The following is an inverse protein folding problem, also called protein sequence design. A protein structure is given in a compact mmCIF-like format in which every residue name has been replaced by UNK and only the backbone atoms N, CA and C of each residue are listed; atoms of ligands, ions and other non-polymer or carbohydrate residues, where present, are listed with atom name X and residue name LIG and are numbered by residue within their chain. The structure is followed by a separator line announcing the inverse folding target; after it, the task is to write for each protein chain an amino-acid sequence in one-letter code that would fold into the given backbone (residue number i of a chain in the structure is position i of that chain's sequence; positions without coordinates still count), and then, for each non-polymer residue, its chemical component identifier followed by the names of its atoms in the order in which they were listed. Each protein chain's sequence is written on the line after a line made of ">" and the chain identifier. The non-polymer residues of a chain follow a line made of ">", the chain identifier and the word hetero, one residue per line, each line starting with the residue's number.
data_IF_416880385810
#
_entry.id   IF_416880385810
#
_cell.length_a   1.000
_cell.length_b   1.000
_cell.length_c   1.000
_cell.angle_alpha   90.00
_cell.angle_beta   90.00
_cell.angle_gamma   90.00
#
_symmetry.space_group_name_H-M   'P 1'
#
loop_
_entity.id
_entity.type
_entity.pdbx_description
1 polymer ?
#
# COMPACT_ATOMS: atom_id res chain seq x y z
N UNK A 1 -29.75 17.84 -8.55
CA UNK A 1 -28.41 17.61 -8.94
C UNK A 1 -29.27 16.41 -9.69
N UNK A 2 -28.31 16.13 -10.30
CA UNK A 2 -28.37 14.59 -11.06
C UNK A 2 -27.45 13.83 -10.27
N UNK A 3 -27.38 12.77 -9.89
CA UNK A 3 -26.72 11.89 -9.13
C UNK A 3 -25.53 11.29 -10.04
N UNK A 4 -23.98 11.47 -9.64
CA UNK A 4 -23.09 11.18 -10.42
C UNK A 4 -22.21 9.87 -10.17
N UNK A 5 -22.58 8.94 -10.52
CA UNK A 5 -21.74 8.01 -9.91
C UNK A 5 -20.51 7.31 -10.00
N UNK A 6 -19.36 7.39 -9.07
CA UNK A 6 -17.66 7.54 -8.87
C UNK A 6 -17.41 6.14 -8.34
N UNK A 7 -16.96 5.24 -8.96
CA UNK A 7 -16.67 4.13 -9.01
C UNK A 7 -14.68 4.37 -8.31
N UNK A 8 -14.58 4.23 -7.16
CA UNK A 8 -13.72 3.89 -6.70
C UNK A 8 -12.82 2.95 -6.85
N UNK A 9 -11.37 3.45 -7.27
CA UNK A 9 -10.37 2.31 -8.11
C UNK A 9 -8.88 2.05 -7.46
N UNK A 10 -8.63 1.33 -6.47
CA UNK A 10 -7.18 1.09 -6.26
C UNK A 10 -6.20 0.31 -7.12
N UNK A 11 -6.60 -0.01 -7.85
CA UNK A 11 -5.90 -1.66 -8.56
C UNK A 11 -5.57 -2.60 -7.87
N UNK A 12 -6.39 -3.06 -6.84
CA UNK A 12 -6.36 -3.90 -5.84
C UNK A 12 -7.63 -4.98 -5.97
N UNK A 13 -7.54 -6.52 -5.88
CA UNK A 13 -8.59 -7.33 -6.55
C UNK A 13 -10.10 -6.97 -6.20
N UNK A 14 -10.22 -6.41 -4.90
CA UNK A 14 -11.92 -5.66 -4.70
C UNK A 14 -12.26 -4.68 -5.30
N UNK A 15 -11.62 -3.97 -5.58
CA UNK A 15 -11.92 -2.64 -6.61
C UNK A 15 -11.56 -2.75 -8.07
N UNK A 16 -11.36 -4.13 -8.54
CA UNK A 16 -10.83 -4.21 -9.32
C UNK A 16 -12.42 -5.10 -10.19
N UNK A 17 -12.76 -6.29 -9.29
CA UNK A 17 -13.89 -6.93 -9.17
C UNK A 17 -14.95 -6.24 -9.05
N UNK A 18 -15.06 -5.18 -8.33
CA UNK A 18 -16.24 -4.19 -7.98
C UNK A 18 -16.20 -3.24 -9.72
N UNK A 19 -15.33 -2.81 -10.14
CA UNK A 19 -15.43 -2.13 -11.42
C UNK A 19 -15.97 -3.42 -12.33
N UNK A 20 -15.06 -4.34 -12.63
CA UNK A 20 -15.33 -4.87 -13.61
C UNK A 20 -16.98 -5.63 -13.77
N UNK A 21 -17.34 -5.95 -12.73
CA UNK A 21 -18.55 -6.56 -12.10
C UNK A 21 -19.56 -5.94 -12.28
N UNK A 22 -19.60 -4.50 -12.27
CA UNK A 22 -20.40 -3.42 -12.48
C UNK A 22 -20.59 -3.07 -13.56
N UNK A 23 -19.38 -3.07 -14.97
CA UNK A 23 -19.52 -3.25 -16.43
C UNK A 23 -20.56 -4.12 -16.78
N UNK A 24 -20.16 -5.69 -16.11
CA UNK A 24 -20.58 -6.33 -16.27
C UNK A 24 -22.44 -6.53 -16.34
N UNK A 25 -22.62 -6.20 -15.29
CA UNK A 25 -24.11 -6.06 -15.31
C UNK A 25 -24.80 -4.92 -15.17
N UNK A 26 -23.88 -3.86 -16.33
CA UNK A 26 -24.46 -2.67 -16.94
C UNK A 26 -25.16 -1.71 -16.11
N UNK A 27 -24.63 -1.65 -14.47
CA UNK A 27 -25.05 -0.82 -14.17
C UNK A 27 -24.22 0.44 -13.94
N UNK A 28 -25.12 1.47 -14.36
CA UNK A 28 -24.59 2.89 -14.40
C UNK A 28 -23.39 3.61 -13.54
N UNK A 29 -22.33 3.68 -14.46
CA UNK A 29 -21.10 4.50 -13.76
C UNK A 29 -20.33 5.56 -14.66
N UNK A 30 -20.89 7.01 -14.11
CA UNK A 30 -20.10 7.98 -14.94
C UNK A 30 -18.44 8.31 -14.91
N UNK A 31 -17.91 7.81 -14.08
CA UNK A 31 -16.46 7.97 -13.35
C UNK A 31 -16.02 6.74 -12.59
N UNK A 32 -14.22 6.40 -13.40
CA UNK A 32 -14.15 5.30 -12.40
C UNK A 32 -12.65 6.50 -12.05
N UNK A 33 -12.82 6.32 -10.56
CA UNK A 33 -11.30 7.54 -10.28
C UNK A 33 -10.71 6.48 -9.27
N UNK A 34 -9.20 6.52 -10.15
CA UNK A 34 -7.92 5.66 -9.30
C UNK A 34 -7.12 7.21 -8.58
N UNK A 35 -6.28 6.56 -7.68
CA UNK A 35 -5.05 7.48 -7.00
C UNK A 35 -3.45 7.12 -7.34
N UNK A 36 -2.65 7.63 -7.67
CA UNK A 36 -1.58 7.41 -7.78
C UNK A 36 -0.74 7.50 -6.77
N UNK A 37 0.00 6.19 -6.06
CA UNK A 37 0.99 6.94 -5.33
C UNK A 37 2.45 6.67 -5.10
N UNK A 38 2.79 6.20 -6.26
CA UNK A 38 3.79 6.72 -7.35
C UNK A 38 4.70 5.74 -6.74
N UNK A 39 4.50 4.44 -5.54
CA UNK A 39 5.26 3.47 -5.76
C UNK A 39 4.32 2.05 -5.19
N UNK A 40 4.01 1.80 -6.27
CA UNK A 40 3.25 0.57 -6.32
C UNK A 40 3.51 0.03 -7.48
N UNK A 41 3.57 -1.70 -7.54
CA UNK A 41 4.68 -2.46 -8.47
C UNK A 41 4.37 -2.03 -9.37
N UNK A 42 5.26 -2.35 -9.85
CA UNK A 42 5.28 -2.17 -11.77
C UNK A 42 3.95 -2.75 -12.55
N UNK A 43 4.09 -4.08 -12.03
CA UNK A 43 2.76 -4.97 -12.48
C UNK A 43 1.05 -4.32 -12.35
N UNK A 44 1.28 -4.09 -10.98
CA UNK A 44 -0.33 -2.96 -10.85
C UNK A 44 -0.34 -1.87 -11.25
N UNK A 45 1.26 -1.07 -12.41
CA UNK A 45 0.66 0.33 -13.16
C UNK A 45 0.15 -0.37 -14.44
N UNK A 46 0.78 -2.01 -15.00
CA UNK A 46 0.52 -2.63 -16.00
C UNK A 46 -1.42 -2.92 -15.99
N UNK A 47 -1.36 -3.62 -14.71
CA UNK A 47 -2.98 -3.91 -14.51
C UNK A 47 -3.91 -3.18 -14.24
N UNK A 48 -3.38 -1.35 -13.48
CA UNK A 48 -4.23 -0.45 -13.74
C UNK A 48 -4.47 0.58 -15.03
N UNK A 49 -3.72 0.21 -15.99
CA UNK A 49 -3.57 0.68 -17.58
C UNK A 49 -4.62 -0.58 -18.27
N UNK A 50 -4.25 -2.06 -18.20
CA UNK A 50 -5.41 -2.49 -18.62
C UNK A 50 -6.49 -2.73 -18.09
N UNK A 51 -6.87 -2.24 -17.07
CA UNK A 51 -8.48 -2.15 -16.81
C UNK A 51 -8.89 -0.80 -17.29
N UNK A 52 -7.82 0.26 -17.09
CA UNK A 52 -8.51 1.60 -17.03
C UNK A 52 -8.88 1.26 -19.05
N UNK A 53 -8.21 0.97 -19.92
CA UNK A 53 -8.92 0.50 -21.56
C UNK A 53 -10.02 -0.30 -21.14
N UNK A 54 -10.52 -1.04 -19.84
CA UNK A 54 -11.67 -1.62 -20.33
C UNK A 54 -12.61 -0.47 -19.98
N UNK A 55 -12.48 0.29 -19.12
CA UNK A 55 -13.37 1.07 -18.43
C UNK A 55 -13.40 1.90 -19.83
N UNK A 56 -12.69 2.77 -20.35
CA UNK A 56 -12.79 3.31 -21.43
C UNK A 56 -13.57 3.01 -22.92
N UNK A 57 -13.54 1.61 -23.20
CA UNK A 57 -14.37 0.79 -23.92
C UNK A 57 -15.55 0.71 -23.70
N UNK A 58 -16.00 0.78 -22.44
CA UNK A 58 -17.38 1.08 -22.09
C UNK A 58 -18.05 2.19 -22.07
N UNK A 59 -17.18 3.03 -22.60
CA UNK A 59 -17.73 4.99 -22.73
C UNK A 59 -17.89 5.20 -21.13
N UNK A 60 -16.89 4.80 -20.50
CA UNK A 60 -17.05 5.11 -18.64
C UNK A 60 -15.74 5.99 -18.62
N UNK A 61 -15.62 7.59 -18.08
CA UNK A 61 -14.54 8.21 -17.86
C UNK A 61 -13.99 7.40 -17.01
N UNK A 62 -12.30 7.41 -16.95
CA UNK A 62 -11.33 7.71 -15.88
C UNK A 62 -10.50 8.30 -15.84
N UNK A 63 -10.14 8.52 -14.52
CA UNK A 63 -9.30 9.75 -13.94
C UNK A 63 -8.28 8.92 -13.10
N UNK A 64 -7.04 9.03 -13.18
CA UNK A 64 -6.17 9.15 -12.56
C UNK A 64 -6.17 10.30 -11.88
N UNK A 65 -6.09 10.40 -9.97
CA UNK A 65 -5.74 11.56 -9.63
C UNK A 65 -4.06 11.64 -9.17
N UNK A 66 -3.84 12.58 -9.33
CA UNK A 66 -2.42 12.53 -8.75
C UNK A 66 -1.76 13.65 -7.43
N UNK A 67 -1.19 13.48 -6.70
CA UNK A 67 -0.76 14.56 -5.70
C UNK A 67 -0.03 15.75 -6.67
N UNK A 68 0.06 17.04 -5.79
CA UNK A 68 1.26 17.81 -6.60
C UNK A 68 2.14 17.62 -6.93
N UNK A 69 2.77 16.15 -5.83
CA UNK A 69 3.80 16.24 -5.79
C UNK A 69 4.05 14.66 -5.74
N UNK A 70 4.99 14.24 -5.86
CA UNK A 70 5.01 12.64 -6.15
C UNK A 70 5.77 12.03 -4.38
N UNK A 71 6.05 10.60 -4.06
CA UNK A 71 6.71 10.23 -2.83
C UNK A 71 7.94 10.92 -2.50
N UNK A 72 8.56 10.82 -3.32
CA UNK A 72 10.17 11.32 -3.39
C UNK A 72 10.06 12.56 -3.01
N UNK A 73 9.25 13.21 -3.18
CA UNK A 73 9.45 14.57 -2.90
C UNK A 73 9.11 14.81 -1.46
N UNK A 74 7.87 14.68 -1.06
CA UNK A 74 7.53 14.43 0.50
C UNK A 74 8.31 13.84 1.13
N UNK A 75 8.91 12.44 0.95
CA UNK A 75 9.98 11.86 1.56
C UNK A 75 11.48 12.27 2.12
N UNK A 76 12.28 13.05 1.13
CA UNK A 76 12.85 13.59 1.48
C UNK A 76 12.96 15.23 1.38
N UNK A 77 12.21 16.21 0.63
CA UNK A 77 12.67 17.25 0.29
C UNK A 77 11.62 18.20 0.91
N UNK A 78 10.42 17.72 1.15
CA UNK A 78 9.23 18.35 2.07
C UNK A 78 9.49 18.81 3.21
N UNK A 79 9.51 20.38 3.37
CA UNK A 79 9.40 21.10 4.70
C UNK A 79 8.36 21.21 5.11
N UNK A 80 7.71 20.46 6.28
CA UNK A 80 6.07 21.11 7.02
C UNK A 80 6.46 21.80 7.61
N UNK A 81 5.62 22.88 7.97
CA UNK A 81 5.43 24.14 8.58
C UNK A 81 5.26 23.41 10.04
N UNK A 82 6.05 23.52 11.02
CA UNK A 82 6.03 22.98 12.62
C UNK A 82 5.96 24.29 13.56
N UNK A 83 5.01 24.15 14.72
CA UNK A 83 4.69 24.41 15.31
C UNK A 83 5.11 25.35 16.56
N UNK A 84 6.31 24.13 16.27
CA UNK A 84 7.60 24.53 17.33
C UNK A 84 8.75 24.77 16.60
N UNK A 85 9.39 26.40 16.40
CA UNK A 85 10.09 26.99 15.54
C UNK A 85 11.48 26.80 15.99
N UNK A 86 11.67 26.04 17.16
CA UNK A 86 13.13 25.86 17.89
C UNK A 86 13.47 24.71 17.59
N UNK A 87 12.97 23.77 16.93
CA UNK A 87 13.44 21.95 16.59
C UNK A 87 12.97 22.30 15.44
N UNK A 88 14.48 22.03 15.02
CA UNK A 88 15.12 21.78 13.55
C UNK A 88 15.28 20.13 13.31
N UNK A 89 14.52 19.87 11.98
CA UNK A 89 14.16 18.62 11.18
C UNK A 89 14.65 18.50 10.37
N UNK A 90 15.68 17.79 9.49
CA UNK A 90 15.99 17.11 8.33
C UNK A 90 14.72 17.61 7.35
N UNK A 91 15.37 17.61 6.02
CA UNK A 91 14.37 17.42 4.96
C UNK A 91 13.27 16.57 4.77
N UNK A 92 12.27 16.31 4.18
CA UNK A 92 11.35 15.18 4.24
C UNK A 92 10.56 14.75 4.95
N UNK A 93 9.40 14.01 5.13
CA UNK A 93 8.97 13.46 6.15
C UNK A 93 9.87 12.17 6.68
N UNK A 94 10.75 11.71 6.00
CA UNK A 94 11.21 10.38 6.37
C UNK A 94 10.18 9.23 5.97
N UNK A 95 10.58 7.74 6.44
CA UNK A 95 9.82 6.84 6.47
C UNK A 95 8.09 6.63 7.41
N UNK A 96 6.73 6.45 6.62
CA UNK A 96 6.04 6.78 7.39
C UNK A 96 5.43 5.63 8.30
N UNK A 97 4.78 5.72 9.33
CA UNK A 97 4.76 4.73 10.27
C UNK A 97 3.19 5.22 10.57
N UNK A 98 2.46 3.95 11.86
CA UNK A 98 1.64 3.68 12.37
C UNK A 98 0.87 4.73 12.24
N UNK A 99 1.42 6.00 13.40
CA UNK A 99 0.84 7.45 13.88
C UNK A 99 1.09 8.49 12.68
N UNK A 100 2.40 8.37 11.42
CA UNK A 100 2.32 9.16 11.35
C UNK A 100 1.93 8.73 9.42
N UNK A 101 1.10 8.80 8.84
CA UNK A 101 0.59 8.07 7.74
C UNK A 101 0.65 9.32 6.81
N UNK A 102 1.70 10.06 6.56
CA UNK A 102 1.74 11.33 5.24
C UNK A 102 1.43 11.24 4.11
N UNK A 103 1.73 10.17 3.65
CA UNK A 103 2.01 9.03 2.10
C UNK A 103 0.24 8.80 2.39
N UNK A 104 -0.54 8.63 3.09
CA UNK A 104 -1.47 8.25 2.60
C UNK A 104 -2.61 9.39 2.77
N UNK A 105 -2.36 10.53 3.34
CA UNK A 105 -2.45 11.80 4.06
C UNK A 105 -2.82 12.73 2.19
N UNK A 106 -1.18 12.81 1.85
CA UNK A 106 -0.79 13.55 0.45
C UNK A 106 -0.95 12.96 -0.50
N UNK A 107 -0.94 11.76 -0.36
CA UNK A 107 -0.84 11.42 -1.95
C UNK A 107 -2.06 10.54 -2.30
N UNK A 108 -3.14 10.71 -1.33
CA UNK A 108 -4.31 9.76 -0.95
C UNK A 108 -5.53 11.15 -1.14
N UNK A 109 -5.57 10.96 0.33
CA UNK A 109 -6.66 11.57 1.42
C UNK A 109 -6.81 12.42 0.64
N UNK A 110 -5.99 13.81 0.89
CA UNK A 110 -6.01 15.24 0.56
C UNK A 110 -6.57 15.66 -0.89
N UNK A 111 -5.95 14.80 -1.89
CA UNK A 111 -6.12 14.69 -3.74
C UNK A 111 -7.46 14.29 -3.50
N UNK A 112 -7.80 13.03 -3.06
CA UNK A 112 -9.34 12.59 -3.33
C UNK A 112 -10.25 13.82 -2.73
N UNK A 113 -10.20 14.06 -2.03
CA UNK A 113 -11.11 15.43 -0.98
C UNK A 113 -11.61 16.34 -2.36
N UNK A 114 -9.95 17.02 -2.67
CA UNK A 114 -10.21 17.94 -3.23
C UNK A 114 -10.69 18.43 -4.76
N UNK A 115 -10.79 16.46 -5.17
CA UNK A 115 -11.47 15.81 -6.39
C UNK A 115 -12.82 15.88 -6.32
N UNK A 116 -13.21 15.03 -5.65
CA UNK A 116 -14.90 15.05 -5.22
C UNK A 116 -15.42 16.50 -4.42
N UNK A 117 -14.56 17.68 -3.99
CA UNK A 117 -15.50 18.64 -3.50
C UNK A 117 -15.34 19.39 -4.78
N UNK A 118 -14.97 19.36 -5.50
CA UNK A 118 -15.13 20.13 -7.21
C UNK A 118 -16.37 19.75 -7.96
N UNK A 119 -16.13 18.13 -7.78
CA UNK A 119 -17.34 17.30 -8.66
C UNK A 119 -18.90 17.69 -7.98
N UNK A 120 -18.60 17.33 -6.42
CA UNK A 120 -19.91 17.96 -5.49
C UNK A 120 -20.76 19.37 -5.55
N UNK A 121 -20.03 20.46 -6.55
CA UNK A 121 -20.34 21.77 -6.45
C UNK A 121 -21.50 21.54 -7.73
N UNK A 122 -21.08 20.53 -8.79
CA UNK A 122 -22.15 20.49 -9.72
C UNK A 122 -23.22 18.76 -9.97
N UNK A 123 -23.00 18.17 -9.02
CA UNK A 123 -23.08 16.71 -9.09
C UNK A 123 -23.64 16.48 -7.64
N UNK A 124 -24.59 15.69 -7.55
CA UNK A 124 -24.72 14.63 -6.18
C UNK A 124 -24.14 13.30 -6.56
N UNK A 125 -22.88 13.00 -5.64
CA UNK A 125 -21.81 12.39 -6.10
C UNK A 125 -22.23 10.74 -5.01
N UNK A 126 -22.44 9.93 -5.46
CA UNK A 126 -22.71 8.44 -4.93
C UNK A 126 -21.07 7.85 -5.20
N UNK A 127 -20.45 7.69 -4.25
CA UNK A 127 -18.63 7.06 -3.88
C UNK A 127 -19.12 5.35 -4.02
N UNK A 128 -18.95 4.68 -5.21
CA UNK A 128 -19.18 3.02 -4.54
C UNK A 128 -17.58 2.57 -4.21
N UNK A 129 -17.51 1.80 -3.60
CA UNK A 129 -15.96 1.62 -2.68
C UNK A 129 -16.43 -0.13 -2.36
N UNK A 130 -15.11 -0.26 -2.81
CA UNK A 130 -14.98 -1.74 -2.69
C UNK A 130 -14.40 -2.46 -1.59
N UNK A 131 -15.53 -2.35 -0.74
CA UNK A 131 -15.02 -3.45 0.75
C UNK A 131 -15.94 -4.99 0.48
N UNK A 132 -14.99 -5.74 0.76
CA UNK A 132 -15.66 -6.81 0.57
C UNK A 132 -16.42 -7.89 1.80
N UNK A 133 -17.30 -8.73 1.68
CA UNK A 133 -18.07 -8.87 2.58
C UNK A 133 -17.59 -9.32 4.01
N UNK A 134 -16.58 -9.91 4.02
CA UNK A 134 -15.43 -10.29 4.96
C UNK A 134 -15.05 -9.34 6.23
N UNK A 135 -15.10 -7.82 5.77
CA UNK A 135 -14.64 -7.01 5.65
C UNK A 135 -15.57 -5.46 6.56
N UNK A 136 -16.87 -6.12 6.78
CA UNK A 136 -17.66 -5.68 6.95
C UNK A 136 -17.52 -5.26 8.46
N UNK A 137 -16.61 -5.45 9.35
CA UNK A 137 -15.93 -4.59 10.57
C UNK A 137 -15.35 -2.69 10.44
N UNK A 138 -14.68 -3.00 9.04
CA UNK A 138 -14.36 -1.33 8.37
C UNK A 138 -15.74 -0.80 7.67
N UNK A 139 -16.58 -1.63 7.38
CA UNK A 139 -18.05 -0.37 7.60
C UNK A 139 -18.91 -0.04 8.38
N UNK A 140 -18.88 -0.64 9.88
CA UNK A 140 -19.12 -0.17 11.22
C UNK A 140 -18.29 1.00 11.73
N UNK A 141 -17.25 0.97 11.10
CA UNK A 141 -16.33 2.21 11.68
C UNK A 141 -16.76 3.99 11.03
N UNK A 142 -16.96 4.51 11.94
CA UNK A 142 -17.71 6.10 11.71
C UNK A 142 -16.96 6.80 10.45
N UNK A 143 -17.87 7.61 9.34
CA UNK A 143 -16.84 7.69 7.88
C UNK A 143 -17.26 6.54 6.41
N UNK A 144 -17.45 5.35 6.95
CA UNK A 144 -17.72 4.30 6.06
C UNK A 144 -19.35 4.22 5.74
N UNK A 145 -20.29 5.03 6.84
CA UNK A 145 -21.68 4.82 6.83
C UNK A 145 -21.93 6.29 6.02
N UNK A 146 -21.52 7.18 5.37
CA UNK A 146 -22.08 7.92 4.66
C UNK A 146 -23.03 7.49 3.35
N UNK A 147 -24.40 8.57 3.79
CA UNK A 147 -25.12 7.97 2.86
C UNK A 147 -24.71 8.58 0.98
N UNK A 148 -23.76 8.59 0.76
CA UNK A 148 -23.38 8.83 -0.29
C UNK A 148 -22.11 7.82 -0.61
N UNK A 149 -22.29 7.03 0.28
CA UNK A 149 -21.19 5.58 -0.03
C UNK A 149 -22.27 4.54 -0.36
N UNK A 150 -21.86 3.69 -1.86
CA UNK A 150 -22.63 2.78 -2.01
C UNK A 150 -21.61 1.32 -1.54
N UNK A 151 -21.62 0.07 -1.51
CA UNK A 151 -20.79 -0.63 -1.80
C UNK A 151 -21.07 -2.10 -2.32
N UNK A 152 -21.15 -2.15 -3.26
CA UNK A 152 -21.50 -3.07 -4.34
C UNK A 152 -20.87 -4.13 -4.27
N UNK A 153 -20.14 -4.95 -3.41
CA UNK A 153 -19.42 -5.89 -3.21
C UNK A 153 -20.19 -6.07 -1.65
N UNK A 154 -20.33 -5.60 -1.11
CA UNK A 154 -21.66 -5.74 0.29
C UNK A 154 -23.10 -6.48 -0.21
N UNK A 155 -23.48 -5.45 -1.36
CA UNK A 155 -24.48 -5.32 -1.68
C UNK A 155 -24.82 -7.13 -2.40
N UNK A 156 -23.15 -7.53 -2.94
CA UNK A 156 -24.09 -9.25 -3.90
C UNK A 156 -23.05 -10.13 -2.88
N UNK A 157 -22.53 -9.85 -1.96
CA UNK A 157 -22.10 -10.85 -0.71
C UNK A 157 -20.68 -11.09 -1.11
N UNK A 158 -20.25 -10.62 -1.51
CA UNK A 158 -18.54 -10.77 -2.22
C UNK A 158 -17.71 -10.54 -1.49
N UNK A 159 -17.05 -11.83 -1.09
CA UNK A 159 -15.75 -12.20 0.00
C UNK A 159 -14.39 -11.58 -0.48
N UNK A 160 -13.37 -11.70 -0.06
CA UNK A 160 -12.08 -10.99 -0.65
C UNK A 160 -11.96 -12.17 -1.78
N UNK A 161 -12.21 -13.99 -1.31
CA UNK A 161 -11.88 -14.90 -2.02
C UNK A 161 -12.50 -14.98 -3.55
N UNK A 162 -13.82 -14.13 -3.24
CA UNK A 162 -14.55 -14.22 -4.63
C UNK A 162 -14.25 -13.01 -5.52
N UNK A 163 -14.08 -12.07 -4.90
CA UNK A 163 -13.27 -10.79 -5.45
C UNK A 163 -12.06 -11.48 -6.68
N UNK A 164 -10.78 -12.09 -5.72
CA UNK A 164 -9.46 -13.05 -6.32
C UNK A 164 -10.25 -13.59 -7.37
N UNK A 165 -10.88 -14.61 -7.31
CA UNK A 165 -11.65 -15.65 -8.27
C UNK A 165 -11.94 -15.42 -9.23
N UNK A 166 -12.82 -13.86 -8.89
CA UNK A 166 -13.54 -13.38 -10.48
C UNK A 166 -12.59 -12.88 -11.57
N UNK A 167 -11.51 -11.60 -10.75
CA UNK A 167 -10.56 -11.56 -11.65
C UNK A 167 -9.84 -12.37 -11.92
N UNK A 168 -9.31 -13.42 -11.52
CA UNK A 168 -8.66 -14.85 -12.12
C UNK A 168 -9.47 -15.15 -13.43
N UNK A 169 -10.33 -15.62 -13.35
CA UNK A 169 -11.18 -16.02 -14.12
C UNK A 169 -11.45 -14.95 -15.28
N UNK A 170 -11.50 -13.66 -15.41
CA UNK A 170 -11.52 -12.66 -16.12
C UNK A 170 -9.86 -12.36 -16.57
N UNK A 171 -8.88 -13.18 -16.66
CA UNK A 171 -7.41 -13.22 -16.65
C UNK A 171 -6.72 -11.45 -16.45
N UNK A 172 -7.04 -11.39 -15.23
CA UNK A 172 -6.14 -10.03 -14.61
C UNK A 172 -5.45 -10.98 -12.89
N UNK A 173 -4.44 -11.24 -13.39
CA UNK A 173 -3.53 -12.00 -12.05
C UNK A 173 -2.42 -11.01 -11.21
N UNK A 174 -2.76 -9.88 -12.11
CA UNK A 174 -1.23 -8.73 -11.28
C UNK A 174 0.10 -9.23 -11.47
N UNK A 175 -0.23 -10.57 -12.57
CA UNK A 175 1.81 -11.12 -12.54
C UNK A 175 1.98 -11.79 -11.59
N UNK A 176 1.32 -12.70 -10.78
CA UNK A 176 1.74 -13.17 -9.72
C UNK A 176 1.47 -12.42 -8.14
N UNK A 177 1.32 -11.20 -8.32
CA UNK A 177 1.73 -10.44 -7.39
C UNK A 177 0.52 -11.01 -6.07
N UNK A 178 -0.73 -11.57 -6.05
CA UNK A 178 -1.30 -11.76 -5.00
C UNK A 178 -0.87 -13.51 -5.25
N UNK A 179 -0.03 -13.83 -5.68
CA UNK A 179 0.91 -15.69 -5.23
C UNK A 179 1.73 -15.41 -4.82
N UNK A 180 2.64 -14.44 -4.32
CA UNK A 180 3.98 -14.10 -3.70
C UNK A 180 3.17 -13.23 -2.48
N UNK A 181 2.48 -12.37 -2.43
CA UNK A 181 2.32 -11.82 -1.53
C UNK A 181 0.70 -11.99 -0.98
N UNK A 182 0.09 -12.19 0.51
CA UNK A 182 -0.83 -11.89 1.14
C UNK A 182 -1.64 -10.95 1.10
N UNK A 183 -1.30 -9.82 0.78
CA UNK A 183 -1.77 -8.59 0.81
C UNK A 183 -0.79 -7.98 -0.20
N UNK A 184 -1.22 -7.12 -1.77
CA UNK A 184 -0.45 -6.15 -2.57
C UNK A 184 -0.62 -4.55 -2.04
N UNK A 185 0.18 -4.00 -2.11
CA UNK A 185 0.31 -2.53 -1.16
C UNK A 185 1.33 -1.87 -1.99
N UNK A 186 1.86 -0.90 -1.75
CA UNK A 186 3.04 0.01 -2.09
C UNK A 186 4.33 -0.74 -1.70
N UNK A 187 5.49 -0.97 -2.37
CA UNK A 187 5.96 -2.29 -2.58
C UNK A 187 7.32 -1.52 -1.23
N UNK A 188 7.49 -0.41 -0.63
CA UNK A 188 8.04 0.47 -0.02
C UNK A 188 7.38 1.14 1.49
N UNK A 189 6.33 0.11 1.55
CA UNK A 189 5.78 0.14 2.88
C UNK A 189 5.76 -0.27 4.10
N UNK A 190 6.32 0.77 5.12
CA UNK A 190 6.77 0.06 6.53
C UNK A 190 5.69 -0.58 7.05
N UNK A 191 4.78 -0.53 6.80
CA UNK A 191 3.56 -1.03 7.28
C UNK A 191 3.19 -2.44 7.10
N UNK A 192 3.65 -2.81 6.11
CA UNK A 192 3.39 -4.33 5.82
C UNK A 192 4.50 -5.15 6.85
N UNK A 193 4.23 -7.09 7.12
CA UNK A 193 4.52 -7.52 8.02
C UNK A 193 5.62 -8.48 7.42
N UNK A 194 6.70 -8.69 8.24
CA UNK A 194 8.28 -8.84 7.60
C UNK A 194 8.21 -9.63 7.22
N UNK A 195 7.15 -11.02 6.89
CA UNK A 195 7.33 -12.44 5.73
C UNK A 195 7.11 -11.30 4.61
N UNK A 196 5.98 -10.46 4.72
CA UNK A 196 6.31 -9.28 2.70
C UNK A 196 7.49 -8.96 2.40
N UNK A 197 7.89 -8.16 3.33
CA UNK A 197 9.49 -7.72 3.03
C UNK A 197 10.92 -9.02 2.85
N UNK A 198 10.96 -10.00 3.31
CA UNK A 198 11.24 -11.06 2.98
C UNK A 198 11.11 -11.25 1.25
N UNK A 199 9.67 -11.58 1.11
CA UNK A 199 9.15 -11.61 -0.08
C UNK A 199 9.45 -10.53 -1.18
N UNK A 200 9.61 -9.62 -0.93
CA UNK A 200 9.80 -8.56 -1.25
C UNK A 200 10.95 -8.54 -1.51
N UNK A 201 12.53 -8.47 -0.91
CA UNK A 201 13.62 -9.06 -0.89
C UNK A 201 13.89 -10.00 -1.99
N UNK A 202 13.22 -11.41 -2.05
CA UNK A 202 13.50 -12.58 -3.12
C UNK A 202 13.23 -12.05 -3.61
N UNK A 203 11.86 -12.06 -4.08
CA UNK A 203 11.61 -11.71 -5.84
C UNK A 203 11.32 -10.78 -6.28
N UNK A 204 11.71 -9.55 -6.15
CA UNK A 204 11.93 -8.52 -6.24
C UNK A 204 13.13 -7.70 -5.48
N UNK A 205 14.28 -8.20 -5.93
CA UNK A 205 15.54 -7.70 -5.67
C UNK A 205 15.76 -6.30 -6.30
N UNK A 206 15.98 -5.81 -7.39
CA UNK A 206 15.97 -4.71 -7.86
C UNK A 206 14.91 -3.50 -7.04
N UNK A 207 13.68 -3.83 -6.63
CA UNK A 207 12.76 -3.53 -5.48
C UNK A 207 13.09 -2.74 -4.24
N UNK A 208 13.99 -4.06 -3.47
CA UNK A 208 14.70 -4.22 -2.49
C UNK A 208 15.48 -3.17 -2.45
N UNK A 209 16.89 -3.57 -3.42
CA UNK A 209 17.87 -2.33 -3.75
C UNK A 209 17.63 -0.86 -3.49
N UNK A 210 16.35 -0.56 -4.26
CA UNK A 210 15.89 1.00 -3.95
C UNK A 210 15.48 1.09 -3.01
N UNK A 211 14.65 0.53 -2.21
CA UNK A 211 14.25 0.82 -0.53
C UNK A 211 15.56 0.78 -0.11
N UNK A 212 16.74 -0.22 -0.14
CA UNK A 212 18.00 0.66 0.23
C UNK A 212 18.42 1.49 0.58
N UNK A 213 18.31 2.52 -0.85
CA UNK A 213 18.97 3.49 -1.05
C UNK A 213 18.36 4.69 -0.44
N UNK A 214 16.52 4.71 -0.70
CA UNK A 214 15.97 5.59 -0.07
C UNK A 214 16.36 5.48 1.18
N UNK A 215 16.59 4.34 1.88
CA UNK A 215 17.03 4.28 3.37
C UNK A 215 17.96 4.76 3.77
N UNK A 216 19.16 4.95 3.25
CA UNK A 216 19.65 5.83 3.46
C UNK A 216 20.26 7.52 3.53
N UNK A 217 18.68 8.01 3.02
CA UNK A 217 18.50 9.63 3.09
C UNK A 217 17.51 9.73 4.52
N UNK A 218 16.90 8.63 4.65
CA UNK A 218 15.75 9.10 5.95
C UNK A 218 16.38 8.88 7.14
N UNK A 219 15.80 9.92 7.88
CA UNK A 219 15.90 10.32 9.41
C UNK A 219 15.06 9.59 10.60
N UNK A 220 14.17 8.67 9.95
CA UNK A 220 13.50 7.81 10.59
C UNK A 220 13.57 6.41 10.21
N UNK A 221 13.42 5.69 11.36
CA UNK A 221 13.67 4.14 11.02
C UNK A 221 12.61 3.44 10.54
N UNK A 222 12.74 2.50 9.27
CA UNK A 222 12.23 1.87 8.24
C UNK A 222 10.82 1.24 9.14
N UNK A 223 11.36 0.30 9.91
CA UNK A 223 10.15 -0.62 10.38
C UNK A 223 10.97 -0.98 11.62
N UNK A 224 9.92 -0.91 12.66
CA UNK A 224 10.59 -1.25 14.33
C UNK A 224 11.51 -0.68 14.91
N UNK A 225 11.64 0.39 14.84
CA UNK A 225 13.50 1.06 14.69
C UNK A 225 14.32 0.48 14.61
N UNK A 226 14.06 -0.20 13.01
CA UNK A 226 15.11 -0.69 12.20
C UNK A 226 15.05 -0.20 10.92
N UNK A 227 16.74 0.41 10.29
CA UNK A 227 16.86 0.07 9.49
C UNK A 227 16.73 -0.64 8.11
N UNK A 228 16.71 -0.42 7.22
CA UNK A 228 16.64 -1.36 5.72
C UNK A 228 18.17 -2.61 5.59
N UNK A 229 18.90 -1.81 6.04
CA UNK A 229 19.81 -2.21 5.95
C UNK A 229 19.95 -3.27 7.71
N UNK A 230 19.13 -2.96 8.25
CA UNK A 230 19.54 -3.98 9.62
C UNK A 230 18.68 -5.32 9.57
N UNK A 231 17.40 -5.40 8.39
CA UNK A 231 16.50 -5.78 7.99
C UNK A 231 17.22 -7.38 6.92
N UNK A 232 18.43 -6.47 5.69
CA UNK A 232 19.12 -6.91 4.78
C UNK A 232 19.66 -7.92 5.60
N UNK A 233 20.34 -7.59 6.70
CA UNK A 233 22.31 -8.53 7.55
C UNK A 233 21.20 -9.39 8.27
N UNK A 234 19.87 -9.25 8.63
CA UNK A 234 18.75 -10.30 8.96
C UNK A 234 18.68 -11.13 8.31
N UNK A 235 17.86 -11.05 7.26
CA UNK A 235 17.30 -11.89 6.32
C UNK A 235 19.03 -12.57 5.45
N UNK A 236 19.73 -11.97 5.09
CA UNK A 236 21.07 -12.87 4.83
C UNK A 236 21.21 -14.11 6.27
N UNK A 237 21.37 -13.28 7.18
CA UNK A 237 21.94 -14.84 8.25
C UNK A 237 20.56 -15.42 8.52
N UNK A 238 19.18 -15.15 7.98
CA UNK A 238 18.10 -15.71 8.10
C UNK A 238 18.30 -17.69 6.71
N UNK A 239 19.40 -16.52 5.64
CA UNK A 239 19.50 -17.22 4.73
C UNK A 239 20.29 -18.48 4.66
N UNK A 240 21.48 -18.13 5.30
CA UNK A 240 22.19 -18.77 5.88
C UNK A 240 22.32 -20.27 6.83
N UNK A 241 21.45 -19.73 7.38
CA UNK A 241 21.26 -20.86 8.50
C UNK A 241 19.84 -21.70 7.57
N UNK A 242 19.35 -21.23 6.89
CA UNK A 242 18.31 -22.58 6.43
C UNK A 242 19.45 -23.37 4.99
N UNK A 243 20.09 -22.63 4.69
CA UNK A 243 20.89 -23.60 3.86
C UNK A 243 21.88 -24.33 4.60
N UNK A 244 21.87 -24.31 5.67
CA UNK A 244 22.51 -25.00 6.90
C UNK A 244 21.97 -26.50 7.48
N UNK A 245 20.46 -26.24 7.01
CA UNK A 245 19.58 -26.92 7.50
C UNK A 245 19.11 -26.82 8.94
N UNK A 246 19.27 -25.35 9.45
CA UNK A 246 19.51 -24.31 11.21
C UNK A 246 17.83 -23.81 10.61
N UNK A 247 16.46 -23.85 11.41
CA UNK A 247 15.76 -23.06 11.67
C UNK A 247 15.95 -21.45 12.34
N UNK A 248 15.62 -20.15 11.44
CA UNK A 248 16.55 -19.32 12.10
C UNK A 248 14.66 -18.50 13.18
N UNK A 249 14.97 -18.44 14.04
CA UNK A 249 14.53 -17.65 14.99
C UNK A 249 14.45 -16.63 16.04
N UNK A 250 14.07 -15.73 16.01
CA UNK A 250 14.47 -14.33 16.83
C UNK A 250 14.26 -14.39 18.05
N UNK A 251 13.37 -15.09 18.07
CA UNK A 251 12.59 -15.52 20.13
C UNK A 251 14.04 -16.43 20.85
N UNK A 252 14.24 -17.29 19.62
CA UNK A 252 15.86 -17.92 20.68
C UNK A 252 17.33 -17.21 20.67
N UNK A 253 17.47 -17.47 21.49
CA UNK A 253 18.96 -16.86 22.02
C UNK A 253 19.88 -16.58 21.23
N UNK A 254 20.29 -18.00 20.76
CA UNK A 254 21.39 -18.05 19.82
C UNK A 254 21.17 -17.31 18.30
N UNK A 255 20.09 -17.23 18.15
CA UNK A 255 19.92 -16.71 16.77
C UNK A 255 20.23 -15.21 17.41
N UNK A 256 19.54 -14.69 18.56
CA UNK A 256 19.55 -13.10 18.48
C UNK A 256 21.18 -12.81 19.09
N UNK A 257 22.22 -13.48 19.15
CA UNK A 257 23.63 -13.51 19.29
C UNK A 257 24.00 -13.45 18.07
N UNK A 258 24.09 -14.13 17.24
CA UNK A 258 24.49 -14.73 15.98
C UNK A 258 24.14 -13.61 15.65
N UNK A 259 22.66 -12.73 15.29
CA UNK A 259 22.14 -11.85 14.52
C UNK A 259 23.31 -10.32 15.29
N UNK A 260 23.49 -10.40 16.35
CA UNK A 260 23.99 -8.93 17.54
C UNK A 260 25.78 -9.14 17.11
N UNK A 261 26.18 -10.30 16.70
CA UNK A 261 27.50 -10.23 16.25
C UNK A 261 27.78 -9.95 14.91
N UNK A 262 27.03 -10.18 13.87
CA UNK A 262 27.09 -9.53 12.77
C UNK A 262 26.45 -8.16 12.64
N UNK A 263 25.54 -7.58 13.30
CA UNK A 263 25.12 -6.30 12.73
C UNK A 263 26.76 -5.69 13.61
N UNK A 264 27.34 -6.25 14.49
CA UNK A 264 28.68 -5.72 15.06
C UNK A 264 29.68 -5.02 14.35
N UNK A 265 30.18 -6.75 13.02
CA UNK A 265 30.93 -6.70 11.98
C UNK A 265 30.67 -5.72 11.14
N UNK A 266 29.17 -5.45 10.90
CA UNK A 266 29.02 -4.20 9.73
C UNK A 266 28.79 -2.91 10.34
N UNK A 267 29.49 -2.59 11.61
CA UNK A 267 29.51 -1.61 12.24
C UNK A 267 28.29 -0.70 12.66
N UNK A 268 26.86 -1.69 12.75
CA UNK A 268 25.86 -1.03 13.08
C UNK A 268 25.08 -1.79 14.26
N UNK A 269 24.96 -0.35 15.46
CA UNK A 269 24.65 -0.37 16.72
C UNK A 269 23.27 -0.22 17.02
N UNK A 270 22.24 -1.31 16.59
CA UNK A 270 20.76 -1.41 17.21
C UNK A 270 20.47 -0.36 18.17
N UNK A 271 19.36 0.55 17.79
CA UNK A 271 18.89 1.30 18.52
C UNK A 271 17.93 0.91 19.66
N UNK A 272 17.34 -0.21 19.58
CA UNK A 272 16.92 -0.97 20.31
C UNK A 272 17.56 -2.13 20.54
N UNK A 273 17.82 -2.89 21.91
CA UNK A 273 17.99 -4.10 22.37
C UNK A 273 17.74 -4.98 21.41
N UNK A 274 18.10 -6.34 20.66
CA UNK A 274 17.30 -7.10 20.07
C UNK A 274 16.17 -7.92 21.01
N UNK A 275 14.96 -7.04 20.49
CA UNK A 275 13.64 -7.57 21.62
C UNK A 275 12.75 -8.58 20.71
N UNK A 276 12.20 -9.80 21.16
CA UNK A 276 11.52 -10.84 20.37
C UNK A 276 10.01 -9.90 19.67
N UNK A 277 9.74 -9.98 18.57
CA UNK A 277 9.02 -9.23 17.78
C UNK A 277 7.61 -9.93 18.38
N UNK A 278 6.41 -9.30 18.30
CA UNK A 278 5.36 -9.27 18.69
C UNK A 278 4.46 -9.84 17.32
N UNK A 279 3.94 -11.02 17.13
CA UNK A 279 3.09 -11.62 16.15
C UNK A 279 2.00 -10.46 15.31
#
# INVERSE_FOLDING_TARGET
>A
MKDYIVASFSGGKDSTAMVLRMIELGEHIDEVVCCDTYKEFPAMYRHIEKVKKVVENAGIKFTMIKAEHDFDYYFAEYQPKRKNPDITYPPGQSWPNSKMRWCTRYLKTDPIKAYFKELRNHHNVIQCIGLAADELYRFERKGNQDPNHRHPLLEWGWVEADCLKYCYDHGYDWEGLYEIFSRVSCWCCPLQPVGELRKLRKHFPELWQQLREMDKQAWVPFKMDKSVEEWEIRFQLEDEWEAQGLTPNIRTKVFREALRERLDEHGIVPASGLRPEAD
#
